data_IF_477739557237
#
_entry.id   IF_477739557237
#
_cell.length_a   1.000
_cell.length_b   1.000
_cell.length_c   1.000
_cell.angle_alpha   90.00
_cell.angle_beta   90.00
_cell.angle_gamma   90.00
#
_symmetry.space_group_name_H-M   'P 1'
#
loop_
_entity.id
_entity.type
_entity.pdbx_description
1 polymer ?
#
# COMPACT_ATOMS: atom_id res chain seq x y z
N UNK A 1 9.75 19.08 12.64
CA UNK A 1 9.19 17.50 12.17
C UNK A 1 10.27 16.71 12.68
N UNK A 2 9.98 15.01 12.57
CA UNK A 2 10.84 14.30 12.71
C UNK A 2 10.76 13.24 11.66
N UNK A 3 11.36 11.67 12.55
CA UNK A 3 11.38 10.66 11.84
C UNK A 3 9.66 10.10 11.71
N UNK A 4 8.84 10.71 13.10
CA UNK A 4 7.42 10.09 12.82
C UNK A 4 6.82 10.28 11.94
N UNK A 5 7.49 12.03 11.39
CA UNK A 5 6.41 12.72 10.71
C UNK A 5 6.60 12.64 8.96
N UNK A 6 7.89 12.12 9.05
CA UNK A 6 8.70 11.23 7.58
C UNK A 6 7.84 10.42 7.23
N UNK A 7 7.86 9.25 8.07
CA UNK A 7 7.16 7.97 8.16
C UNK A 7 5.65 8.32 7.80
N UNK A 8 4.76 9.15 8.81
CA UNK A 8 3.82 9.19 8.00
C UNK A 8 2.65 10.13 7.31
N UNK A 9 4.19 11.28 6.84
CA UNK A 9 3.18 11.90 6.02
C UNK A 9 4.24 11.47 3.81
N UNK A 10 5.41 10.73 4.50
CA UNK A 10 6.13 10.52 2.75
C UNK A 10 5.79 8.68 2.65
N UNK A 11 5.94 8.57 3.42
CA UNK A 11 6.63 6.40 3.77
C UNK A 11 4.98 6.45 3.91
N UNK A 12 4.20 6.66 4.07
CA UNK A 12 2.47 6.36 3.80
C UNK A 12 2.09 7.05 2.74
N UNK A 13 2.57 7.68 1.95
CA UNK A 13 1.94 7.77 0.51
C UNK A 13 1.90 6.88 -0.49
N UNK A 14 0.67 6.66 -0.70
CA UNK A 14 0.35 5.73 -1.50
C UNK A 14 1.49 5.18 -3.01
N UNK A 15 1.59 6.67 -3.56
CA UNK A 15 2.33 6.91 -4.83
C UNK A 15 3.89 6.81 -4.42
N UNK A 16 4.31 7.04 -3.12
CA UNK A 16 5.77 6.89 -2.70
C UNK A 16 5.96 5.19 -2.70
N UNK A 17 5.24 4.80 -1.95
CA UNK A 17 4.67 2.89 -2.00
C UNK A 17 5.03 2.40 -3.03
N UNK A 18 3.98 2.78 -3.64
CA UNK A 18 4.19 2.16 -5.06
C UNK A 18 4.82 2.48 -6.06
N UNK A 19 5.83 3.51 -5.96
CA UNK A 19 7.18 3.83 -6.57
C UNK A 19 8.63 2.50 -6.45
N UNK A 20 8.45 2.81 -4.96
CA UNK A 20 9.46 2.07 -4.21
C UNK A 20 8.76 0.48 -4.47
N UNK A 21 7.90 0.55 -4.56
CA UNK A 21 7.88 -1.08 -4.59
C UNK A 21 7.77 -1.70 -6.10
N UNK A 22 7.77 -1.03 -6.95
CA UNK A 22 7.98 -1.95 -8.77
C UNK A 22 9.31 -1.03 -8.95
N UNK A 23 10.25 -0.35 -8.24
CA UNK A 23 11.09 0.23 -9.23
C UNK A 23 12.39 0.09 -7.92
N UNK A 24 12.47 0.00 -6.76
CA UNK A 24 13.13 0.13 -5.60
C UNK A 24 12.99 -1.26 -4.53
N UNK A 25 14.28 -1.35 -3.87
CA UNK A 25 14.56 -2.08 -3.07
C UNK A 25 14.28 -1.10 -1.51
N UNK A 26 13.17 -0.81 -1.01
CA UNK A 26 13.49 -0.10 -0.10
C UNK A 26 14.05 -1.08 1.68
N UNK A 27 14.79 -0.29 1.87
CA UNK A 27 15.97 -0.67 2.67
C UNK A 27 16.24 0.08 4.04
N UNK A 28 15.46 0.28 5.32
CA UNK A 28 15.68 0.70 6.30
C UNK A 28 16.85 1.21 7.12
N UNK A 29 17.34 2.01 7.68
CA UNK A 29 18.81 1.69 8.68
C UNK A 29 18.35 2.32 9.56
N UNK A 30 18.11 1.63 10.97
CA UNK A 30 18.07 2.59 11.98
C UNK A 30 19.23 2.99 12.61
N UNK A 31 19.05 4.54 12.66
CA UNK A 31 20.20 5.05 13.45
C UNK A 31 19.78 4.95 15.09
N UNK A 32 20.66 4.91 15.97
CA UNK A 32 21.08 5.05 17.30
C UNK A 32 19.94 3.03 17.83
N UNK A 33 19.97 2.52 17.24
CA UNK A 33 19.36 1.21 18.11
C UNK A 33 20.73 0.24 18.53
N UNK A 34 21.22 0.39 18.75
CA UNK A 34 22.98 -0.45 19.02
C UNK A 34 23.02 -1.87 18.19
N UNK A 35 22.60 -2.10 17.20
CA UNK A 35 22.99 -3.19 16.10
C UNK A 35 24.18 -2.98 15.80
N UNK A 36 25.23 -3.65 15.73
CA UNK A 36 26.22 -3.78 14.92
C UNK A 36 26.15 -4.16 13.42
N UNK A 37 25.09 -4.69 12.54
CA UNK A 37 24.88 -4.13 11.72
C UNK A 37 24.57 -3.07 10.78
N UNK A 38 23.53 -2.19 11.39
CA UNK A 38 23.05 -1.30 11.07
C UNK A 38 24.13 0.04 11.39
N UNK A 39 25.27 -0.40 12.55
CA UNK A 39 26.62 0.77 12.53
C UNK A 39 27.60 0.42 11.66
N UNK A 40 27.35 -0.67 11.26
CA UNK A 40 28.90 -0.92 10.15
C UNK A 40 28.28 0.18 8.61
N UNK A 41 26.92 -0.11 8.86
CA UNK A 41 26.65 0.70 7.48
C UNK A 41 26.31 2.04 7.28
N UNK A 42 25.74 2.66 8.43
CA UNK A 42 26.34 4.03 8.73
C UNK A 42 27.74 4.13 8.30
N UNK A 43 28.76 3.51 8.97
CA UNK A 43 30.11 4.24 9.03
C UNK A 43 30.85 3.77 7.78
N UNK A 44 30.14 3.18 6.84
CA UNK A 44 30.37 2.97 5.73
C UNK A 44 29.80 3.95 4.98
N UNK A 45 28.19 4.51 4.99
CA UNK A 45 28.13 5.73 4.09
C UNK A 45 28.80 7.09 4.99
N UNK A 46 29.97 6.64 5.81
CA UNK A 46 29.83 8.02 7.03
C UNK A 46 28.87 9.10 7.78
N UNK A 47 27.42 8.16 7.69
CA UNK A 47 26.53 8.68 8.39
C UNK A 47 26.58 8.74 10.07
N UNK A 48 26.19 9.83 10.59
CA UNK A 48 26.25 10.05 12.58
C UNK A 48 25.35 9.29 13.16
N UNK A 49 25.70 8.82 13.88
CA UNK A 49 24.30 7.85 14.91
C UNK A 49 23.42 8.57 15.35
N UNK A 50 23.44 9.94 15.36
CA UNK A 50 22.08 10.97 15.51
C UNK A 50 22.13 11.75 14.43
N UNK A 51 21.27 11.09 13.61
CA UNK A 51 20.72 12.05 12.37
C UNK A 51 19.01 12.34 12.41
N UNK A 52 18.75 13.04 11.49
CA UNK A 52 17.20 13.41 11.04
C UNK A 52 17.29 12.28 9.86
N UNK A 53 15.95 11.99 9.50
CA UNK A 53 15.91 10.90 7.91
C UNK A 53 16.63 11.41 7.03
N UNK A 54 17.60 10.44 6.60
CA UNK A 54 18.34 10.32 5.06
C UNK A 54 18.20 9.49 4.51
N UNK A 55 17.81 10.07 2.72
CA UNK A 55 17.46 8.80 1.82
C UNK A 55 18.62 8.65 0.87
N UNK A 56 19.22 7.40 0.45
CA UNK A 56 20.43 7.30 -0.28
C UNK A 56 19.52 6.22 -1.34
N UNK A 57 20.21 6.62 -2.60
CA UNK A 57 19.51 5.23 -4.28
C UNK A 57 20.91 4.80 -4.54
N UNK A 58 20.57 3.46 -4.25
CA UNK A 58 22.52 2.86 -4.07
C UNK A 58 21.54 2.00 -5.65
N UNK A 59 23.35 1.58 -6.29
CA UNK A 59 22.84 0.32 -7.64
C UNK A 59 23.49 -1.01 -6.62
N UNK A 60 22.93 -1.46 -6.99
CA UNK A 60 23.44 -2.95 -6.98
C UNK A 60 24.80 -2.98 -6.17
N UNK A 61 26.03 -2.41 -6.60
CA UNK A 61 27.13 -2.77 -6.59
C UNK A 61 27.12 -1.36 -5.19
N UNK A 62 26.23 -0.93 -4.65
CA UNK A 62 26.33 0.40 -3.38
C UNK A 62 27.01 1.33 -3.83
N UNK A 63 26.95 1.85 -4.92
CA UNK A 63 27.31 3.35 -5.39
C UNK A 63 26.12 3.93 -5.60
N UNK A 64 26.17 5.63 -5.05
CA UNK A 64 25.30 6.30 -5.24
C UNK A 64 24.73 6.00 -6.51
N UNK A 65 23.61 6.38 -7.45
CA UNK A 65 23.11 6.63 -8.01
C UNK A 65 22.54 8.15 -8.50
N UNK A 66 22.45 9.14 -7.40
CA UNK A 66 22.29 10.67 -7.23
C UNK A 66 22.56 10.81 -5.90
N UNK A 67 22.48 11.87 -5.48
CA UNK A 67 22.91 12.46 -4.51
C UNK A 67 22.26 12.24 -3.60
N UNK A 68 23.19 12.14 -2.30
CA UNK A 68 22.51 11.85 -0.88
C UNK A 68 21.21 12.51 -0.70
N UNK A 69 20.36 12.62 0.03
CA UNK A 69 18.85 13.62 0.30
C UNK A 69 19.03 14.21 1.80
N UNK A 70 19.90 14.96 1.78
CA UNK A 70 19.75 15.54 3.41
C UNK A 70 18.38 16.26 3.32
N UNK A 71 18.01 16.34 5.24
CA UNK A 71 16.53 17.26 5.04
C UNK A 71 15.41 16.94 4.25
N UNK A 72 14.70 15.46 3.98
CA UNK A 72 13.80 15.27 3.31
C UNK A 72 12.66 15.57 4.58
N UNK A 73 12.75 16.02 5.93
CA UNK A 73 11.94 16.24 6.73
C UNK A 73 11.47 18.07 6.81
N UNK A 74 12.45 18.83 6.07
CA UNK A 74 12.02 20.19 6.19
C UNK A 74 11.28 20.96 5.18
N UNK A 75 11.30 19.72 3.94
CA UNK A 75 9.66 20.39 2.94
C UNK A 75 8.09 20.25 3.40
N UNK A 76 7.06 21.77 3.00
CA UNK A 76 5.78 21.18 3.02
C UNK A 76 5.67 19.89 1.76
N UNK A 77 6.46 19.87 0.83
CA UNK A 77 6.42 19.00 -0.36
C UNK A 77 7.11 17.88 -0.32
N UNK A 78 7.16 17.33 0.84
CA UNK A 78 8.43 16.44 1.24
C UNK A 78 8.28 14.75 -0.12
N UNK A 79 6.59 14.48 -0.56
CA UNK A 79 6.49 13.30 -1.12
C UNK A 79 6.89 13.82 -2.67
N UNK A 80 6.69 15.57 -3.06
CA UNK A 80 7.45 15.85 -4.55
C UNK A 80 8.48 15.81 -4.46
N UNK A 81 9.27 15.96 -3.01
CA UNK A 81 10.72 16.01 -3.27
C UNK A 81 11.24 14.28 -3.45
N UNK A 82 10.60 13.39 -2.91
CA UNK A 82 10.82 12.16 -3.39
C UNK A 82 10.53 11.45 -4.09
N UNK A 83 9.54 12.41 -4.89
CA UNK A 83 9.42 11.59 -6.05
C UNK A 83 10.17 11.82 -7.35
N UNK A 84 10.50 13.04 -6.88
CA UNK A 84 11.37 14.40 -7.96
C UNK A 84 12.92 13.05 -8.15
N UNK A 85 13.51 12.61 -6.64
CA UNK A 85 14.64 12.16 -6.24
C UNK A 85 14.37 10.63 -6.95
N UNK A 86 12.83 9.73 -6.66
CA UNK A 86 12.93 8.92 -7.63
C UNK A 86 12.73 8.67 -9.16
N UNK A 87 12.53 9.55 -9.73
CA UNK A 87 12.77 10.01 -10.82
C UNK A 87 14.38 10.16 -11.57
N UNK A 88 14.63 10.78 -10.70
CA UNK A 88 16.52 11.40 -11.33
C UNK A 88 17.67 9.74 -10.97
N UNK A 89 16.63 9.19 -9.61
CA UNK A 89 17.80 7.56 -9.68
C UNK A 89 16.61 7.01 -10.90
N UNK A 90 15.65 6.56 -11.21
CA UNK A 90 15.50 5.96 -12.51
C UNK A 90 16.51 6.43 -13.68
N UNK A 91 16.61 7.88 -14.30
CA UNK A 91 16.70 8.35 -15.09
C UNK A 91 18.62 7.94 -15.19
N UNK A 92 19.22 8.08 -13.60
CA UNK A 92 20.51 7.53 -13.63
C UNK A 92 21.42 6.15 -14.23
N UNK A 93 20.38 5.33 -13.16
CA UNK A 93 20.39 3.90 -13.37
C UNK A 93 19.96 3.49 -14.36
N UNK A 94 19.34 4.35 -15.59
CA UNK A 94 18.51 3.29 -16.98
C UNK A 94 17.56 2.65 -16.76
N UNK A 95 16.48 2.74 -15.52
CA UNK A 95 15.88 1.70 -14.97
C UNK A 95 14.52 1.90 -15.55
N UNK A 96 14.56 0.74 -16.86
CA UNK A 96 13.04 0.59 -17.11
C UNK A 96 11.72 0.30 -16.68
N UNK A 97 11.09 1.53 -16.64
CA UNK A 97 9.64 1.97 -15.43
C UNK A 97 8.84 1.53 -16.92
N UNK A 98 7.20 1.19 -16.24
CA UNK A 98 6.00 1.39 -16.59
C UNK A 98 5.94 2.89 -17.31
N UNK A 99 4.95 3.37 -17.80
CA UNK A 99 4.79 4.72 -17.99
C UNK A 99 3.27 5.00 -17.09
N UNK A 100 3.33 4.41 -16.73
CA UNK A 100 1.96 4.66 -15.50
C UNK A 100 2.43 4.96 -14.10
N UNK A 101 3.60 4.39 -13.73
CA UNK A 101 4.21 4.83 -12.70
C UNK A 101 5.34 5.85 -12.83
N UNK A 102 5.84 5.97 -14.21
CA UNK A 102 6.45 7.28 -14.57
C UNK A 102 5.56 8.52 -14.20
N UNK A 103 4.43 8.66 -14.80
CA UNK A 103 3.07 9.20 -14.69
C UNK A 103 2.83 9.85 -13.12
N UNK A 104 2.50 9.05 -12.74
CA UNK A 104 2.48 9.16 -11.49
C UNK A 104 3.46 10.10 -10.49
N UNK A 105 4.56 8.85 -10.45
CA UNK A 105 5.67 10.20 -9.89
C UNK A 105 5.87 11.15 -10.87
N UNK A 106 5.81 11.55 -11.70
CA UNK A 106 5.66 13.22 -12.30
C UNK A 106 4.04 13.63 -11.70
N UNK A 107 3.61 13.47 -11.92
CA UNK A 107 2.53 14.02 -10.98
C UNK A 107 2.41 14.51 -9.49
N UNK A 108 2.89 13.40 -8.86
CA UNK A 108 3.64 13.37 -7.55
C UNK A 108 4.58 14.64 -7.22
N UNK A 109 5.59 14.65 -8.20
CA UNK A 109 6.77 15.68 -8.26
C UNK A 109 5.94 17.41 -8.44
N UNK A 110 4.96 17.06 -9.36
CA UNK A 110 4.14 18.75 -9.22
C UNK A 110 3.39 19.01 -8.22
N UNK A 111 2.77 17.85 -7.65
CA UNK A 111 2.40 18.14 -6.00
C UNK A 111 0.86 17.49 -6.24
N UNK A 112 0.44 16.54 -7.19
CA UNK A 112 -0.97 16.70 -7.37
C UNK A 112 -1.31 15.00 -6.64
N UNK A 113 -2.38 14.76 -6.12
CA UNK A 113 -2.46 13.76 -5.16
C UNK A 113 -3.73 12.99 -6.10
N UNK A 114 -3.52 11.74 -5.51
CA UNK A 114 -4.46 10.64 -6.39
C UNK A 114 -5.14 10.19 -5.49
N UNK A 115 -6.43 9.57 -5.55
CA UNK A 115 -7.11 8.48 -4.86
C UNK A 115 -6.55 7.07 -4.82
N UNK A 116 -6.94 6.97 -3.46
CA UNK A 116 -6.09 5.45 -3.09
C UNK A 116 -6.62 4.66 -3.82
N UNK A 117 -7.74 4.59 -4.35
CA UNK A 117 -8.57 3.21 -5.32
C UNK A 117 -7.11 3.33 -7.14
N UNK A 118 -7.05 4.63 -7.41
CA UNK A 118 -6.13 4.37 -8.72
C UNK A 118 -5.03 4.26 -8.40
N UNK A 119 -4.55 4.87 -7.51
CA UNK A 119 -3.15 4.24 -7.07
C UNK A 119 -2.94 2.47 -6.67
N UNK A 120 -4.07 2.31 -6.21
CA UNK A 120 -3.71 0.49 -6.12
C UNK A 120 -3.92 -0.13 -7.51
N UNK A 121 -5.29 0.44 -8.43
CA UNK A 121 -5.11 -0.20 -10.01
C UNK A 121 -3.86 0.43 -10.81
N UNK A 122 -2.84 1.24 -9.98
CA UNK A 122 -1.75 1.69 -11.07
C UNK A 122 -1.16 0.41 -10.69
N UNK A 123 -0.65 0.36 -9.35
CA UNK A 123 0.09 -0.30 -8.44
C UNK A 123 -0.45 -2.27 -9.41
N UNK A 124 -1.55 -2.43 -9.46
CA UNK A 124 -2.09 -3.35 -9.58
C UNK A 124 -1.75 -3.49 -11.19
N UNK A 125 -1.53 -2.59 -11.74
CA UNK A 125 -1.58 -2.68 -13.27
C UNK A 125 0.07 -3.03 -13.70
N UNK A 126 1.07 -1.93 -12.53
CA UNK A 126 2.84 -2.65 -12.82
C UNK A 126 3.34 -3.71 -12.32
N UNK A 127 2.20 -4.47 -11.68
CA UNK A 127 2.60 -6.14 -10.85
C UNK A 127 2.22 -6.90 -12.30
N UNK A 128 1.11 -6.41 -13.28
CA UNK A 128 1.23 -7.40 -14.18
C UNK A 128 2.36 -7.55 -15.26
N UNK A 129 3.32 -6.30 -15.41
CA UNK A 129 4.18 -5.81 -15.89
C UNK A 129 5.44 -6.46 -15.94
N UNK A 130 5.37 -7.28 -14.72
CA UNK A 130 6.78 -7.92 -14.08
C UNK A 130 7.28 -8.90 -15.31
N UNK A 131 6.53 -9.67 -16.05
CA UNK A 131 6.73 -10.49 -17.01
C UNK A 131 7.93 -10.78 -18.08
N UNK A 132 8.44 -9.13 -18.49
CA UNK A 132 9.39 -8.93 -19.08
C UNK A 132 10.44 -9.38 -19.23
N UNK A 133 10.71 -9.55 -17.88
CA UNK A 133 12.51 -9.64 -17.05
C UNK A 133 12.14 -10.94 -16.63
N UNK A 134 11.30 -11.69 -16.60
CA UNK A 134 11.42 -13.54 -15.79
C UNK A 134 11.96 -14.42 -16.98
N UNK A 135 12.76 -15.29 -16.71
CA UNK A 135 13.07 -16.12 -17.62
C UNK A 135 11.98 -17.32 -18.70
N UNK A 136 11.89 -17.12 -19.53
CA UNK A 136 10.94 -17.79 -20.66
C UNK A 136 9.99 -18.88 -19.70
N UNK A 137 10.65 -19.85 -18.84
CA UNK A 137 10.22 -20.97 -18.20
C UNK A 137 9.04 -20.47 -17.48
N UNK A 138 8.78 -19.43 -16.64
CA UNK A 138 7.90 -18.77 -16.26
C UNK A 138 6.96 -18.11 -16.67
N UNK A 139 6.88 -18.15 -18.21
CA UNK A 139 5.90 -17.40 -19.36
C UNK A 139 4.05 -18.13 -18.79
N UNK A 140 4.24 -19.03 -18.33
CA UNK A 140 2.92 -20.01 -17.76
C UNK A 140 2.10 -18.61 -16.38
N UNK A 141 3.62 -18.79 -15.38
CA UNK A 141 3.26 -18.49 -14.32
C UNK A 141 2.96 -16.56 -14.21
N UNK A 142 3.65 -16.23 -15.39
CA UNK A 142 3.34 -14.45 -16.18
C UNK A 142 2.03 -14.36 -15.94
N UNK A 143 1.38 -15.42 -16.98
CA UNK A 143 0.25 -15.17 -17.53
C UNK A 143 -1.00 -15.26 -16.62
N UNK A 144 -0.81 -16.28 -15.48
CA UNK A 144 -1.58 -16.27 -14.55
C UNK A 144 -1.51 -15.40 -13.37
N UNK A 145 -0.31 -14.74 -13.27
CA UNK A 145 -0.19 -13.80 -12.66
C UNK A 145 -0.93 -12.51 -12.94
N UNK A 146 -0.68 -12.35 -14.38
CA UNK A 146 -1.61 -10.88 -14.80
C UNK A 146 -3.09 -11.19 -15.05
N UNK A 147 -3.70 -12.42 -14.92
CA UNK A 147 -4.52 -12.95 -15.14
C UNK A 147 -5.51 -13.03 -13.36
N UNK A 148 -4.38 -12.76 -12.61
CA UNK A 148 -5.07 -12.65 -10.99
C UNK A 148 -5.20 -14.13 -10.72
N UNK A 149 -4.55 -14.98 -11.13
CA UNK A 149 -4.85 -16.33 -10.57
C UNK A 149 -3.89 -16.59 -9.50
N UNK A 150 -3.40 -15.95 -8.90
CA UNK A 150 -1.78 -16.07 -7.59
C UNK A 150 -1.74 -17.79 -7.69
N UNK A 151 -2.87 -18.57 -6.87
CA UNK A 151 -2.81 -19.62 -6.60
C UNK A 151 -2.02 -20.50 -7.82
N UNK A 152 -2.65 -20.34 -9.11
CA UNK A 152 -1.87 -20.51 -10.33
C UNK A 152 -0.44 -20.42 -10.51
N UNK A 153 -0.82 -19.39 -10.99
CA UNK A 153 0.81 -18.55 -11.08
C UNK A 153 2.00 -19.31 -9.70
N UNK A 154 1.49 -19.24 -8.96
CA UNK A 154 2.65 -19.73 -7.22
C UNK A 154 2.90 -21.45 -7.59
N UNK A 155 1.81 -21.97 -8.01
CA UNK A 155 1.62 -23.33 -9.31
C UNK A 155 2.80 -23.54 -9.29
N UNK A 156 2.47 -23.06 -10.79
CA UNK A 156 3.60 -22.90 -11.77
C UNK A 156 4.91 -22.61 -11.91
N UNK A 157 5.12 -21.52 -10.73
CA UNK A 157 6.75 -21.10 -9.85
C UNK A 157 7.12 -22.15 -9.25
N UNK A 158 6.62 -22.75 -7.80
CA UNK A 158 7.30 -23.95 -7.39
C UNK A 158 7.31 -25.15 -7.86
N UNK A 159 6.85 -25.10 -9.53
CA UNK A 159 6.75 -26.32 -10.93
C UNK A 159 8.42 -26.13 -10.87
N UNK A 160 8.59 -24.90 -11.97
CA UNK A 160 10.06 -24.74 -12.12
C UNK A 160 11.27 -24.60 -11.12
N UNK A 161 10.60 -24.05 -10.16
CA UNK A 161 11.40 -24.02 -9.25
C UNK A 161 12.10 -26.08 -7.96
N UNK A 162 11.88 -26.44 -8.00
CA UNK A 162 11.42 -27.67 -7.92
C UNK A 162 11.80 -28.82 -8.71
N UNK A 163 12.04 -28.38 -10.29
CA UNK A 163 12.81 -29.29 -11.43
C UNK A 163 14.01 -29.24 -11.12
N UNK A 164 14.99 -29.87 -11.36
CA UNK A 164 16.21 -30.15 -11.21
C UNK A 164 16.56 -29.65 -12.75
N UNK A 165 15.87 -29.95 -13.51
CA UNK A 165 16.52 -29.57 -14.81
C UNK A 165 16.19 -28.30 -15.36
N UNK A 166 15.56 -27.73 -14.35
CA UNK A 166 15.51 -25.99 -14.75
C UNK A 166 16.57 -25.34 -14.36
N UNK A 167 17.02 -24.32 -15.46
CA UNK A 167 18.20 -23.39 -15.48
C UNK A 167 18.30 -22.98 -13.85
N UNK A 168 19.73 -22.20 -13.47
CA UNK A 168 19.35 -21.62 -11.54
C UNK A 168 18.99 -20.87 -11.69
N UNK A 169 19.24 -19.81 -12.94
CA UNK A 169 18.40 -18.07 -13.08
C UNK A 169 16.90 -18.50 -13.27
N UNK A 170 16.08 -19.38 -14.23
CA UNK A 170 14.50 -20.18 -13.80
C UNK A 170 14.36 -20.26 -12.08
N UNK A 171 14.89 -21.15 -11.85
CA UNK A 171 14.88 -21.32 -10.23
C UNK A 171 14.59 -20.64 -9.43
N UNK A 172 15.95 -19.15 -9.55
CA UNK A 172 16.01 -18.16 -8.69
C UNK A 172 14.96 -17.01 -9.18
N UNK A 173 14.29 -16.83 -10.18
CA UNK A 173 13.01 -16.11 -11.15
C UNK A 173 11.80 -16.63 -10.12
N UNK A 174 11.92 -17.84 -10.27
CA UNK A 174 10.80 -19.08 -9.83
C UNK A 174 10.22 -18.46 -7.73
N UNK A 175 11.77 -18.43 -7.40
CA UNK A 175 11.69 -18.10 -5.98
C UNK A 175 11.04 -16.98 -5.66
N UNK A 176 11.64 -15.96 -6.65
CA UNK A 176 11.24 -14.46 -6.03
C UNK A 176 9.46 -14.26 -6.54
N UNK A 177 9.24 -14.85 -7.61
CA UNK A 177 7.72 -14.74 -7.89
C UNK A 177 7.01 -15.59 -6.90
N UNK A 178 6.78 -16.49 -6.49
CA UNK A 178 6.77 -17.13 -5.28
C UNK A 178 6.28 -16.12 -4.40
N UNK A 179 8.04 -15.81 -3.55
CA UNK A 179 8.13 -14.25 -2.90
C UNK A 179 6.96 -13.21 -2.65
N UNK A 180 7.02 -12.76 -3.99
CA UNK A 180 6.15 -11.81 -4.34
C UNK A 180 4.68 -12.16 -4.37
N UNK A 181 4.30 -12.93 -4.93
CA UNK A 181 2.61 -13.60 -4.34
C UNK A 181 2.49 -13.42 -2.61
N UNK A 182 3.83 -14.55 -2.09
CA UNK A 182 3.27 -14.58 -0.70
C UNK A 182 3.17 -13.29 0.04
N UNK A 183 4.12 -12.05 -0.88
CA UNK A 183 4.13 -11.06 -0.01
C UNK A 183 2.56 -10.03 -0.06
N UNK A 184 2.36 -10.02 -1.52
CA UNK A 184 1.49 -9.82 -1.48
C UNK A 184 -0.30 -9.96 -1.17
N UNK A 185 -0.33 -11.18 -0.75
CA UNK A 185 -1.08 -12.20 0.25
C UNK A 185 -0.76 -11.13 1.44
N UNK A 186 0.51 -11.38 1.84
CA UNK A 186 0.53 -11.05 3.41
C UNK A 186 0.20 -9.57 3.89
N UNK A 187 0.50 -8.45 3.07
CA UNK A 187 -0.09 -7.57 2.76
C UNK A 187 -1.40 -6.91 2.58
N UNK A 188 -2.11 -7.80 1.54
CA UNK A 188 -3.86 -7.87 1.56
C UNK A 188 -4.51 -8.62 3.20
N UNK A 189 -3.55 -9.12 3.93
CA UNK A 189 -4.26 -9.51 4.83
C UNK A 189 -3.68 -8.71 5.57
N UNK A 190 -2.95 -7.70 5.70
CA UNK A 190 -2.37 -6.68 6.70
C UNK A 190 -3.74 -5.46 6.63
N UNK A 191 -3.77 -5.20 5.41
CA UNK A 191 -4.97 -4.44 5.25
C UNK A 191 -6.79 -4.40 5.42
N UNK A 192 -6.67 -5.70 5.17
CA UNK A 192 -8.05 -6.05 5.65
C UNK A 192 -7.93 -6.13 7.84
N UNK A 193 -6.73 -6.77 8.46
CA UNK A 193 -7.08 -6.65 9.55
C UNK A 193 -7.14 -4.89 10.01
N UNK A 194 -6.33 -4.03 9.21
CA UNK A 194 -6.12 -2.83 9.65
C UNK A 194 -7.57 -2.20 9.67
N UNK A 195 -8.31 -2.51 8.82
CA UNK A 195 -9.93 -1.77 8.38
C UNK A 195 -10.41 -2.51 9.79
N UNK A 196 -10.02 -4.04 9.92
CA UNK A 196 -11.02 -4.61 11.54
C UNK A 196 -10.86 -4.01 11.96
N UNK A 197 -9.64 -3.57 12.93
CA UNK A 197 -9.11 -2.80 13.66
C UNK A 197 -9.56 -1.53 13.99
N UNK A 198 -9.78 -1.01 12.29
CA UNK A 198 -10.31 0.55 12.74
C UNK A 198 -11.85 0.56 12.43
N UNK A 199 -12.59 -0.74 12.75
CA UNK A 199 -13.75 -0.65 12.27
C UNK A 199 -14.36 0.17 11.25
N UNK A 200 -13.64 -0.44 10.12
CA UNK A 200 -14.00 0.43 8.47
C UNK A 200 -14.74 -1.11 8.00
N UNK A 201 -15.50 -1.53 8.72
CA UNK A 201 -16.59 -2.76 7.59
C UNK A 201 -16.95 -2.17 6.63
N UNK A 202 -17.50 -1.47 5.72
CA UNK A 202 -17.43 -0.98 4.79
C UNK A 202 -16.62 -1.24 3.85
N UNK A 203 -15.41 -0.59 3.80
CA UNK A 203 -14.15 -0.83 2.87
C UNK A 203 -13.57 -2.12 3.34
N UNK A 204 -13.49 -2.98 4.25
CA UNK A 204 -13.15 -4.34 4.36
C UNK A 204 -14.40 -5.22 3.62
N UNK A 205 -15.32 -5.17 3.63
CA UNK A 205 -16.22 -6.35 2.96
C UNK A 205 -15.94 -5.76 1.25
N UNK A 206 -15.86 -4.41 0.81
CA UNK A 206 -15.48 -4.23 -0.08
C UNK A 206 -14.34 -4.90 -0.81
N UNK A 207 -13.44 -4.32 0.18
CA UNK A 207 -12.04 -4.60 -0.33
C UNK A 207 -11.95 -6.55 -0.22
N UNK A 208 -12.87 -7.30 0.26
CA UNK A 208 -12.67 -8.63 0.24
C UNK A 208 -13.66 -9.33 -0.95
N UNK A 209 -14.57 -8.34 -1.34
CA UNK A 209 -15.49 -9.01 -2.32
C UNK A 209 -14.78 -8.45 -3.90
N UNK A 210 -14.40 -7.48 -3.99
CA UNK A 210 -12.87 -6.81 -5.01
C UNK A 210 -11.96 -8.03 -5.56
N UNK A 211 -10.94 -8.17 -4.38
CA UNK A 211 -9.94 -8.55 -4.12
C UNK A 211 -9.61 -10.31 -3.47
N UNK A 212 -10.38 -10.51 -2.76
CA UNK A 212 -10.02 -11.84 -1.87
C UNK A 212 -10.37 -13.02 -3.06
N UNK A 213 -11.07 -12.99 -4.02
CA UNK A 213 -11.46 -13.75 -4.81
C UNK A 213 -9.89 -14.52 -5.86
N UNK A 214 -9.16 -13.39 -6.22
CA UNK A 214 -7.49 -13.76 -6.23
C UNK A 214 -6.74 -14.44 -5.50
N UNK A 215 -6.82 -14.67 -4.23
CA UNK A 215 -6.00 -15.28 -3.77
C UNK A 215 -6.92 -16.56 -3.67
N UNK A 216 -7.94 -17.21 -3.38
CA UNK A 216 -8.19 -18.69 -3.65
C UNK A 216 -7.46 -19.68 -4.31
N UNK A 217 -7.65 -20.49 -3.19
CA UNK A 217 -6.61 -21.56 -3.52
C UNK A 217 -4.77 -21.40 -2.76
N UNK A 218 -4.84 -20.42 -2.63
CA UNK A 218 -3.28 -20.08 -1.83
C UNK A 218 -3.55 -21.06 -0.03
N UNK A 219 -2.05 -21.29 -0.06
CA UNK A 219 -2.04 -21.90 1.53
C UNK A 219 -3.00 -20.79 2.42
N UNK A 220 -3.49 -21.59 3.77
CA UNK A 220 -4.42 -20.77 4.26
C UNK A 220 -5.48 -19.45 4.02
N UNK A 221 -5.45 -19.80 2.43
CA UNK A 221 -6.18 -18.27 2.12
C UNK A 221 -7.67 -18.64 2.07
N UNK A 222 -8.13 -20.20 2.04
CA UNK A 222 -9.63 -20.67 2.45
C UNK A 222 -10.18 -20.27 3.57
N UNK A 223 -8.97 -20.49 4.55
CA UNK A 223 -9.85 -20.63 6.30
C UNK A 223 -9.90 -18.97 6.19
N UNK A 224 -8.84 -18.18 6.09
CA UNK A 224 -8.74 -16.88 6.60
C UNK A 224 -9.79 -16.38 5.98
N UNK A 225 -10.15 -16.18 4.17
CA UNK A 225 -11.51 -15.68 3.70
C UNK A 225 -13.01 -16.14 4.40
N UNK A 226 -12.89 -17.48 5.02
CA UNK A 226 -14.18 -18.12 5.42
C UNK A 226 -14.19 -17.21 6.70
N UNK A 227 -13.14 -17.03 7.42
CA UNK A 227 -13.59 -16.25 8.95
C UNK A 227 -14.07 -14.86 8.61
N UNK A 228 -13.65 -14.17 7.41
CA UNK A 228 -14.59 -13.10 6.97
C UNK A 228 -16.39 -13.08 6.86
N UNK A 229 -15.97 -14.11 6.04
CA UNK A 229 -17.41 -14.79 5.90
C UNK A 229 -18.62 -14.82 6.63
N UNK A 230 -18.06 -15.28 8.00
CA UNK A 230 -18.25 -15.29 9.35
C UNK A 230 -18.50 -14.01 10.55
N UNK A 231 -17.89 -13.41 10.28
CA UNK A 231 -17.30 -12.04 10.40
C UNK A 231 -18.84 -10.72 9.91
N UNK A 232 -19.29 -11.16 8.80
CA UNK A 232 -20.35 -10.17 8.35
C UNK A 232 -21.63 -10.82 8.85
N UNK A 233 -21.82 -12.19 9.57
CA UNK A 233 -23.04 -12.43 9.97
C UNK A 233 -22.97 -11.95 11.50
N UNK A 234 -22.04 -11.26 12.02
CA UNK A 234 -21.55 -11.07 13.63
C UNK A 234 -22.68 -9.82 14.24
N UNK A 235 -23.32 -10.03 15.24
CA UNK A 235 -24.59 -9.12 15.20
C UNK A 235 -23.57 -7.58 15.54
N UNK A 236 -22.92 -7.29 15.79
CA UNK A 236 -22.17 -6.31 16.26
C UNK A 236 -21.45 -5.59 14.93
N UNK A 237 -20.96 -6.50 14.17
CA UNK A 237 -20.43 -5.69 12.87
C UNK A 237 -22.07 -5.53 12.00
N UNK A 238 -22.57 -6.24 11.95
CA UNK A 238 -23.87 -6.02 10.93
C UNK A 238 -24.36 -4.22 11.77
N UNK A 239 -24.88 -4.32 13.19
CA UNK A 239 -25.17 -3.26 13.32
C UNK A 239 -24.03 -1.71 13.07
N UNK A 240 -23.20 -2.36 13.24
CA UNK A 240 -22.01 -1.40 13.01
C UNK A 240 -22.01 -0.52 11.43
N UNK A 241 -21.57 -2.15 10.47
CA UNK A 241 -22.05 -1.43 9.40
C UNK A 241 -23.53 -0.80 8.78
N UNK A 242 -24.61 -1.39 9.03
CA UNK A 242 -25.73 -0.23 8.79
C UNK A 242 -25.73 1.19 9.69
N UNK A 243 -25.00 1.61 10.81
CA UNK A 243 -24.59 2.59 11.08
C UNK A 243 -23.40 3.26 10.34
N UNK A 244 -22.78 3.06 9.65
CA UNK A 244 -21.45 3.61 8.26
C UNK A 244 -22.65 3.42 7.42
N UNK A 245 -23.54 3.00 6.83
CA UNK A 245 -24.13 3.10 5.52
C UNK A 245 -25.38 4.36 5.55
N UNK A 246 -25.30 4.47 7.18
CA UNK A 246 -26.42 5.51 7.78
C UNK A 246 -25.58 7.19 7.72
N UNK A 247 -24.68 6.83 8.01
CA UNK A 247 -23.64 7.74 8.26
C UNK A 247 -23.26 8.76 6.93
N UNK A 248 -23.29 7.43 5.50
CA UNK A 248 -22.56 7.85 4.40
C UNK A 248 -24.12 8.85 3.81
N UNK A 249 -24.91 8.15 4.36
CA UNK A 249 -25.80 8.63 3.35
C UNK A 249 -26.28 9.87 3.74
N UNK A 250 -25.90 10.29 5.41
CA UNK A 250 -26.28 11.37 5.60
C UNK A 250 -24.97 12.68 5.34
N UNK A 251 -24.38 11.97 5.61
CA UNK A 251 -22.68 13.15 4.81
C UNK A 251 -22.65 13.48 3.72
N UNK A 252 -23.80 12.58 2.59
CA UNK A 252 -23.82 12.92 1.13
C UNK A 252 -25.34 14.02 1.53
N UNK A 253 -26.11 13.70 2.42
CA UNK A 253 -27.06 14.85 2.47
C UNK A 253 -26.57 16.24 2.10
N UNK A 254 -25.59 16.32 3.60
CA UNK A 254 -25.25 17.08 4.40
C UNK A 254 -24.27 17.92 2.68
N UNK A 255 -23.51 17.11 2.22
CA UNK A 255 -22.59 17.49 1.25
C UNK A 255 -23.56 18.52 -0.03
N UNK A 256 -24.61 17.82 -0.53
CA UNK A 256 -25.16 18.10 -1.85
C UNK A 256 -26.62 19.34 -1.14
N UNK A 257 -26.63 19.29 0.11
CA UNK A 257 -27.84 20.86 0.65
C UNK A 257 -27.53 21.81 0.01
N UNK A 258 -28.42 22.41 -0.63
CA UNK A 258 -28.41 23.61 -1.51
C UNK A 258 -28.83 24.70 -0.54
N UNK A 259 -29.57 24.54 0.20
CA UNK A 259 -30.05 24.96 1.36
C UNK A 259 -30.27 24.75 2.92
N UNK A 260 -30.15 26.32 3.33
CA UNK A 260 -29.85 25.73 5.19
C UNK A 260 -31.40 25.05 5.82
N UNK A 261 -31.99 24.92 5.21
CA UNK A 261 -32.70 24.09 5.91
C UNK A 261 -32.92 22.47 5.60
N UNK A 262 -32.09 21.89 3.99
CA UNK A 262 -31.52 20.47 3.90
C UNK A 262 -30.47 20.89 4.87
N UNK A 263 -29.78 21.98 5.25
CA UNK A 263 -28.14 21.31 5.76
C UNK A 263 -28.23 20.71 7.15
N UNK A 264 -29.32 21.83 8.18
CA UNK A 264 -29.99 21.68 8.76
C UNK A 264 -30.47 20.39 9.57
N UNK A 265 -31.45 19.48 8.54
CA UNK A 265 -31.76 18.63 8.52
C UNK A 265 -30.67 17.58 8.06
N UNK A 266 -30.20 17.52 7.36
CA UNK A 266 -28.58 16.28 7.33
C UNK A 266 -27.92 16.34 8.53
N UNK A 267 -27.16 17.80 9.09
CA UNK A 267 -26.39 18.04 10.62
C UNK A 267 -27.46 17.35 11.67
N UNK A 268 -28.75 17.75 11.77
CA UNK A 268 -29.62 17.17 13.18
C UNK A 268 -29.62 15.15 13.17
N UNK A 269 -29.77 14.79 11.70
CA UNK A 269 -29.63 13.15 11.79
C UNK A 269 -28.25 12.24 11.81
N UNK A 270 -27.38 13.28 11.55
CA UNK A 270 -25.60 12.64 11.94
C UNK A 270 -25.54 12.96 13.58
N UNK A 271 -25.95 14.29 14.29
CA UNK A 271 -26.00 14.41 15.69
C UNK A 271 -27.03 13.40 16.31
N UNK A 272 -28.08 13.02 15.77
CA UNK A 272 -29.05 12.01 16.37
C UNK A 272 -28.10 10.04 15.88
N UNK A 273 -27.54 9.92 14.83
CA UNK A 273 -26.65 9.28 15.02
C UNK A 273 -25.77 8.62 15.75
N UNK A 274 -24.94 9.72 16.05
CA UNK A 274 -24.08 9.87 17.21
C UNK A 274 -24.01 9.74 18.64
N UNK A 275 -25.75 10.08 18.65
CA UNK A 275 -26.64 9.84 20.05
C UNK A 275 -27.01 8.78 20.44
N UNK A 276 -27.72 7.94 19.10
CA UNK A 276 -28.38 6.99 19.59
C UNK A 276 -27.53 5.24 19.39
N UNK A 277 -26.01 5.89 18.82
CA UNK A 277 -25.09 4.71 18.57
C UNK A 277 -23.65 5.02 18.76
N UNK A 278 -23.58 5.60 20.29
CA UNK A 278 -22.14 6.56 20.51
C UNK A 278 -20.84 5.63 20.39
N UNK A 279 -21.09 4.25 20.48
CA UNK A 279 -19.82 3.44 20.41
C UNK A 279 -19.52 2.84 18.95
N UNK A 280 -19.68 4.05 18.43
CA UNK A 280 -20.27 3.06 16.44
C UNK A 280 -18.66 3.98 15.79
N UNK A 281 -17.93 3.78 14.73
CA UNK A 281 -17.01 4.01 13.80
C UNK A 281 -18.42 5.61 13.18
N UNK A 282 -19.52 5.06 12.76
CA UNK A 282 -20.04 5.90 12.29
C UNK A 282 -20.73 7.43 13.04
N UNK A 283 -20.75 6.68 14.77
CA UNK A 283 -20.66 8.53 15.46
C UNK A 283 -19.55 8.98 15.70
N UNK A 284 -18.35 8.04 15.80
CA UNK A 284 -17.10 8.78 15.37
C UNK A 284 -16.95 9.57 14.15
N UNK A 285 -17.23 9.26 13.01
CA UNK A 285 -17.08 9.88 11.74
C UNK A 285 -17.96 11.17 11.94
N UNK A 286 -19.57 10.71 12.76
CA UNK A 286 -20.74 12.14 12.58
C UNK A 286 -19.57 13.04 13.12
N UNK A 287 -19.38 12.97 14.10
CA UNK A 287 -19.25 13.67 15.28
C UNK A 287 -17.95 14.85 14.91
N UNK A 288 -16.97 14.05 13.91
CA UNK A 288 -15.48 14.49 13.53
C UNK A 288 -16.22 15.23 12.62
N UNK A 289 -16.63 14.99 11.44
CA UNK A 289 -17.14 15.85 10.49
C UNK A 289 -18.13 16.97 10.86
N UNK A 290 -19.03 17.06 11.85
CA UNK A 290 -19.89 18.57 12.48
C UNK A 290 -18.99 18.91 13.53
N UNK A 291 -17.62 18.68 13.78
CA UNK A 291 -16.55 19.42 14.41
C UNK A 291 -16.57 19.42 16.15
N UNK A 292 -17.43 18.60 16.89
CA UNK A 292 -17.57 17.56 17.96
C UNK A 292 -16.48 16.99 17.76
N UNK A 293 -15.76 17.50 18.48
CA UNK A 293 -14.05 16.46 19.17
C UNK A 293 -13.73 17.20 20.32
#
# INVERSE_FOLDING_TARGET
MGCTDYASQVLQSNIIVAALDHVFVPVFIRNSNGNEHDKAILKEFKEPAWNYPVARFLNAERKELIERLPDVWKSKTMVALVAGKLLEAIEAGKYEVADEALKMLKDAKAGKTWKDEAVAEVVEALDGKIGKALHKALDACVKAYEKRDFAKARELASKVQADEKSEPQAKSDAAWAIAKIDTKFASFKARVEDLKKAREYLELFATLDKRGKHFEGLEGAADWLKAFKELEKDKAVKAEVKALESFEKYAEQLAKAKDDKAKEAATKKLKELAEKQPDTKAAEKAKALLGEG
#
